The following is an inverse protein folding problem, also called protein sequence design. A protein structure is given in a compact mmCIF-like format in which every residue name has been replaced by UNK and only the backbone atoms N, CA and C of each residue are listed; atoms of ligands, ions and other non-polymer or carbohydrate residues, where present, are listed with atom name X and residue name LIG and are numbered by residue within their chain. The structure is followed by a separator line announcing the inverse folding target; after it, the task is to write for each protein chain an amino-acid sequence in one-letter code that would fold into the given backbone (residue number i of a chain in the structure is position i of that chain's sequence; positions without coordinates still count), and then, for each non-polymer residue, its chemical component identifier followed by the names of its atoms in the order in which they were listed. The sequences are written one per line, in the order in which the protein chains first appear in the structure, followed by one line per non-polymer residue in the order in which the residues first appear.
data_IF_985093964303
#
_entry.id   IF_985093964303
#
_cell.length_a   1.000
_cell.length_b   1.000
_cell.length_c   1.000
_cell.angle_alpha   90.00
_cell.angle_beta   90.00
_cell.angle_gamma   90.00
#
_symmetry.space_group_name_H-M   'P 1'
#
loop_
_entity.id
_entity.type
_entity.pdbx_description
1 polymer ?
#
# COMPACT_ATOMS: atom_id res chain seq x y z
N UNK A 1 8.30 12.40 -54.21
CA UNK A 1 8.54 12.09 -52.56
C UNK A 1 10.11 13.01 -52.28
N UNK A 2 9.99 14.00 -51.72
CA UNK A 2 11.30 13.97 -51.65
C UNK A 2 12.08 14.13 -50.13
N UNK A 3 12.69 13.47 -50.08
CA UNK A 3 14.12 13.29 -49.27
C UNK A 3 13.79 14.36 -48.35
N UNK A 4 13.78 14.25 -46.98
CA UNK A 4 13.91 15.61 -45.89
C UNK A 4 15.83 15.34 -45.70
N UNK A 5 16.21 16.34 -46.62
CA UNK A 5 17.53 16.73 -46.63
C UNK A 5 17.91 17.38 -44.83
N UNK A 6 18.97 16.64 -43.89
CA UNK A 6 18.79 16.86 -42.61
C UNK A 6 20.34 18.10 -42.76
N UNK A 7 19.94 19.51 -42.16
CA UNK A 7 20.75 20.17 -42.11
C UNK A 7 22.00 19.63 -41.46
N UNK A 8 23.24 19.74 -41.98
CA UNK A 8 24.94 19.12 -41.68
C UNK A 8 24.92 19.89 -40.13
N UNK A 9 24.49 21.25 -40.42
CA UNK A 9 24.96 21.97 -38.88
C UNK A 9 24.26 21.39 -37.40
N UNK A 10 23.10 21.20 -37.84
CA UNK A 10 21.71 20.49 -36.96
C UNK A 10 23.15 19.60 -35.91
N UNK A 11 23.28 18.60 -37.16
CA UNK A 11 23.80 17.40 -36.84
C UNK A 11 25.38 17.78 -36.16
N UNK A 12 26.16 18.56 -35.93
CA UNK A 12 27.32 18.77 -35.54
C UNK A 12 27.27 19.32 -33.79
N UNK A 13 26.02 19.87 -34.04
CA UNK A 13 25.62 20.65 -32.47
C UNK A 13 24.94 19.60 -31.44
N UNK A 14 24.00 18.61 -32.50
CA UNK A 14 23.84 16.96 -31.52
C UNK A 14 24.86 16.76 -30.71
N UNK A 15 25.60 16.03 -32.03
CA UNK A 15 26.86 15.52 -31.91
C UNK A 15 27.71 16.04 -30.63
N UNK A 16 28.20 17.21 -30.78
CA UNK A 16 28.65 17.82 -29.71
C UNK A 16 28.26 17.88 -28.28
N UNK A 17 26.75 17.88 -28.23
CA UNK A 17 25.79 17.72 -27.06
C UNK A 17 25.94 16.39 -26.19
N UNK A 18 26.00 15.30 -27.46
CA UNK A 18 26.02 14.20 -26.62
C UNK A 18 27.39 13.74 -26.44
N UNK A 19 28.48 14.42 -26.88
CA UNK A 19 30.16 13.91 -26.20
C UNK A 19 29.91 14.65 -24.91
N UNK A 20 30.08 15.98 -24.73
CA UNK A 20 29.87 16.71 -23.53
C UNK A 20 29.36 16.17 -22.61
N UNK A 21 28.00 15.75 -22.98
CA UNK A 21 27.31 14.66 -21.87
C UNK A 21 27.68 13.59 -21.38
N UNK A 22 28.75 13.16 -22.49
CA UNK A 22 28.89 11.42 -22.14
C UNK A 22 30.71 11.75 -21.07
N UNK A 23 31.24 12.98 -21.27
CA UNK A 23 32.54 13.34 -20.72
C UNK A 23 32.35 14.03 -19.25
N UNK A 24 31.34 14.55 -19.15
CA UNK A 24 30.37 15.10 -17.55
C UNK A 24 29.89 14.02 -16.81
N UNK A 25 29.61 12.80 -17.35
CA UNK A 25 29.35 11.41 -16.26
C UNK A 25 30.50 10.49 -16.24
N UNK A 26 31.22 10.81 -16.78
CA UNK A 26 32.73 9.68 -16.96
C UNK A 26 33.28 10.92 -15.59
N UNK A 27 33.53 11.77 -15.15
CA UNK A 27 34.40 12.33 -14.52
C UNK A 27 33.80 12.20 -13.27
N UNK A 28 32.00 12.40 -12.55
CA UNK A 28 31.36 12.08 -11.33
C UNK A 28 31.72 10.84 -11.11
N UNK A 29 31.94 9.44 -11.27
CA UNK A 29 31.11 8.32 -10.49
C UNK A 29 32.50 7.52 -10.07
N UNK A 30 33.64 8.24 -10.48
CA UNK A 30 34.86 7.15 -9.54
C UNK A 30 35.33 7.65 -8.13
N UNK A 31 35.09 9.15 -8.08
CA UNK A 31 35.50 9.37 -6.70
C UNK A 31 34.45 9.09 -5.76
N UNK A 32 32.86 8.96 -6.11
CA UNK A 32 31.91 8.46 -5.13
C UNK A 32 32.00 7.09 -4.94
N UNK A 33 32.32 6.24 -5.51
CA UNK A 33 32.64 4.76 -5.08
C UNK A 33 33.62 4.23 -4.43
N UNK A 34 34.94 4.89 -4.39
CA UNK A 34 35.82 4.89 -3.40
C UNK A 34 35.73 5.22 -2.19
N UNK A 35 35.24 6.77 -1.85
CA UNK A 35 35.22 6.89 -0.79
C UNK A 35 33.93 6.06 0.41
N UNK A 36 33.16 5.32 -0.49
CA UNK A 36 31.97 4.93 -0.03
C UNK A 36 32.88 2.83 0.80
N UNK A 37 33.82 2.51 -0.38
CA UNK A 37 34.29 1.43 0.05
C UNK A 37 35.34 1.61 1.34
N UNK A 38 36.05 2.51 1.84
CA UNK A 38 36.71 2.56 2.51
C UNK A 38 36.29 2.86 3.73
N UNK A 39 35.07 3.63 4.02
CA UNK A 39 34.16 4.31 4.97
C UNK A 39 33.74 2.45 5.61
N UNK A 40 33.27 1.66 4.52
CA UNK A 40 32.79 0.44 4.87
C UNK A 40 33.50 -0.05 5.59
N UNK A 41 34.90 -0.35 5.24
CA UNK A 41 36.16 -1.05 5.32
C UNK A 41 36.31 -0.18 6.84
N UNK A 42 36.51 0.70 7.26
CA UNK A 42 36.84 1.53 8.89
C UNK A 42 36.02 0.64 10.02
N UNK A 43 34.81 0.73 9.66
CA UNK A 43 33.08 0.54 10.04
C UNK A 43 33.58 -1.31 10.57
N UNK A 44 33.82 -1.75 9.83
CA UNK A 44 33.74 -3.39 9.64
C UNK A 44 35.59 -3.95 10.50
N UNK A 45 36.60 -3.20 10.66
CA UNK A 45 37.35 -3.34 11.45
C UNK A 45 36.90 -2.31 13.18
N UNK A 46 36.08 -1.80 13.30
CA UNK A 46 35.87 -1.24 14.46
C UNK A 46 35.00 -2.32 15.49
N UNK A 47 34.16 -3.48 14.87
CA UNK A 47 33.60 -3.74 15.74
C UNK A 47 33.63 -5.78 16.15
N UNK A 48 35.01 -5.25 15.58
CA UNK A 48 35.58 -7.27 16.14
C UNK A 48 37.32 -6.82 16.81
N UNK A 49 37.14 -6.08 18.12
CA UNK A 49 37.91 -5.79 19.04
C UNK A 49 37.41 -4.97 20.82
N UNK A 50 37.02 -6.47 21.82
CA UNK A 50 37.00 -6.14 22.28
C UNK A 50 35.52 -6.70 23.38
N UNK A 51 35.53 -7.86 24.18
CA UNK A 51 36.70 -8.25 25.21
C UNK A 51 35.37 -8.92 26.35
N UNK A 52 36.08 -9.98 26.52
CA UNK A 52 35.24 -10.63 28.06
C UNK A 52 36.51 -11.61 28.47
N UNK A 53 37.08 -10.77 29.58
CA UNK A 53 38.10 -11.85 29.87
C UNK A 53 37.32 -12.15 32.10
N UNK A 54 37.39 -13.39 32.76
CA UNK A 54 37.64 -13.77 34.09
C UNK A 54 35.94 -13.85 34.39
N UNK A 55 35.33 -14.49 35.57
CA UNK A 55 36.45 -15.55 36.13
C UNK A 55 35.49 -16.52 36.67
N UNK A 56 36.56 -17.27 37.39
CA UNK A 56 36.47 -18.31 37.59
C UNK A 56 35.19 -18.56 39.46
N UNK A 57 34.41 -19.40 39.86
CA UNK A 57 34.32 -19.49 40.58
C UNK A 57 33.79 -21.48 41.67
N UNK A 58 34.61 -22.44 42.42
CA UNK A 58 34.20 -23.26 42.32
C UNK A 58 33.36 -23.29 43.67
N UNK A 59 33.09 -24.47 43.92
CA UNK A 59 32.20 -24.59 45.37
C UNK A 59 30.93 -24.75 45.05
N UNK A 60 31.00 -26.50 45.26
CA UNK A 60 31.24 -27.73 46.48
C UNK A 60 30.48 -27.07 47.86
N UNK A 61 29.14 -27.58 48.52
CA UNK A 61 28.82 -28.43 49.46
C UNK A 61 27.43 -28.63 49.24
N UNK A 62 27.32 -29.48 49.72
CA UNK A 62 26.20 -30.26 50.01
C UNK A 62 25.68 -30.67 51.29
N UNK A 63 24.23 -29.83 52.13
CA UNK A 63 23.72 -29.71 53.07
C UNK A 63 22.31 -30.77 52.65
N UNK A 64 22.22 -31.80 53.81
CA UNK A 64 21.02 -32.58 53.39
C UNK A 64 19.83 -32.22 53.79
N UNK A 65 19.02 -33.36 53.07
CA UNK A 65 17.36 -32.39 53.12
C UNK A 65 16.58 -32.75 54.62
N UNK A 66 15.95 -31.40 55.28
CA UNK A 66 15.67 -31.09 56.14
C UNK A 66 14.13 -31.52 56.25
N UNK A 67 13.65 -32.22 56.16
CA UNK A 67 11.97 -32.82 56.28
C UNK A 67 11.06 -31.60 56.86
N UNK A 68 10.81 -30.83 56.02
CA UNK A 68 9.85 -29.39 56.96
C UNK A 68 8.33 -30.03 56.81
N UNK A 69 7.66 -29.72 57.70
CA UNK A 69 6.29 -30.07 57.94
C UNK A 69 5.50 -29.76 56.56
N UNK A 70 4.95 -30.47 56.14
CA UNK A 70 3.82 -30.29 55.34
C UNK A 70 2.66 -29.34 55.91
N UNK A 71 2.68 -27.86 55.25
CA UNK A 71 1.41 -26.98 55.23
C UNK A 71 0.20 -28.14 54.81
N UNK A 72 -0.80 -27.79 55.66
CA UNK A 72 -2.15 -28.54 55.56
C UNK A 72 -2.73 -27.73 54.32
N UNK A 73 -3.02 -27.59 53.16
CA UNK A 73 -3.47 -26.96 52.05
C UNK A 73 -5.16 -26.99 52.88
N UNK A 74 -5.70 -25.28 52.81
CA UNK A 74 -6.57 -25.04 53.12
C UNK A 74 -7.29 -24.41 51.73
N UNK A 75 -8.88 -24.90 51.54
CA UNK A 75 -9.36 -25.31 49.91
C UNK A 75 -9.30 -23.49 49.74
N UNK A 76 -8.46 -22.79 48.78
CA UNK A 76 -9.20 -21.59 48.63
C UNK A 76 -9.93 -21.35 48.27
N UNK A 77 -11.40 -20.92 48.25
CA UNK A 77 -12.21 -20.50 46.97
C UNK A 77 -11.78 -20.15 45.86
N UNK A 78 -12.45 -21.40 44.74
CA UNK A 78 -12.34 -20.75 43.42
C UNK A 78 -13.38 -19.58 43.22
N UNK A 79 -12.45 -18.80 42.50
CA UNK A 79 -13.20 -17.61 41.99
C UNK A 79 -14.43 -17.82 41.49
N UNK A 80 -15.39 -17.55 41.49
CA UNK A 80 -16.52 -17.72 40.75
C UNK A 80 -15.74 -16.44 39.60
N UNK A 81 -16.45 -16.99 38.04
CA UNK A 81 -16.22 -16.33 36.96
C UNK A 81 -17.39 -15.55 36.83
N UNK A 82 -17.36 -13.91 37.23
CA UNK A 82 -17.96 -13.05 37.08
C UNK A 82 -18.41 -13.21 35.48
N UNK A 83 -19.47 -13.32 35.02
CA UNK A 83 -20.07 -13.06 33.45
C UNK A 83 -19.38 -11.87 32.77
N UNK A 84 -18.71 -11.98 32.30
CA UNK A 84 -18.15 -10.91 31.41
C UNK A 84 -19.00 -10.41 30.61
N UNK A 85 -19.48 -9.12 30.17
CA UNK A 85 -20.27 -8.65 29.29
C UNK A 85 -20.20 -9.04 28.26
N UNK A 86 -21.13 -9.71 27.67
CA UNK A 86 -21.21 -9.62 26.20
C UNK A 86 -21.22 -8.42 25.89
N UNK A 87 -20.02 -8.17 24.80
CA UNK A 87 -20.32 -6.78 23.88
C UNK A 87 -21.36 -6.42 23.35
N UNK A 88 -22.54 -5.83 24.05
CA UNK A 88 -23.47 -5.40 22.54
C UNK A 88 -23.24 -4.77 21.68
N UNK A 89 -23.29 -5.43 20.67
CA UNK A 89 -23.36 -4.53 19.52
C UNK A 89 -23.53 -3.08 19.18
N UNK A 90 -23.24 -2.54 19.18
CA UNK A 90 -23.33 -0.69 19.42
C UNK A 90 -24.19 -1.21 17.62
N UNK A 91 -25.10 -0.55 16.96
CA UNK A 91 -26.41 -0.43 15.91
C UNK A 91 -25.41 -0.02 15.24
N UNK A 92 -24.68 -0.12 13.87
CA UNK A 92 -23.85 0.45 13.29
C UNK A 92 -25.21 1.17 12.15
N UNK A 93 -25.00 2.60 12.06
CA UNK A 93 -25.71 3.75 11.60
C UNK A 93 -25.90 2.91 10.34
N UNK A 94 -27.14 2.73 9.87
CA UNK A 94 -27.75 2.18 8.40
C UNK A 94 -27.92 3.49 7.61
N UNK A 95 -26.53 4.13 7.30
CA UNK A 95 -26.75 5.26 6.49
C UNK A 95 -27.11 4.22 5.06
N UNK A 96 -28.25 4.96 4.64
CA UNK A 96 -29.09 4.64 3.67
C UNK A 96 -27.82 4.64 2.45
N UNK A 97 -27.52 3.67 1.63
CA UNK A 97 -26.74 3.58 0.30
C UNK A 97 -27.11 4.77 -0.61
N UNK A 98 -26.48 5.71 -0.90
CA UNK A 98 -26.96 6.24 -1.76
C UNK A 98 -25.50 6.22 -3.13
N UNK A 99 -25.83 5.59 -4.18
CA UNK A 99 -25.23 5.94 -5.23
C UNK A 99 -24.44 7.08 -5.84
N UNK A 100 -24.93 8.51 -5.46
CA UNK A 100 -24.17 9.22 -6.27
C UNK A 100 -23.68 9.84 -5.02
N UNK A 101 -23.28 9.96 -3.88
CA UNK A 101 -22.38 9.66 -2.65
C UNK A 101 -21.39 8.56 -2.29
N UNK A 102 -20.45 8.65 -2.45
CA UNK A 102 -19.28 7.61 -2.06
C UNK A 102 -19.08 8.02 -0.59
N UNK A 103 -19.69 9.12 0.18
CA UNK A 103 -19.56 8.89 1.74
C UNK A 103 -20.10 7.87 2.44
N UNK A 104 -21.48 7.03 1.68
CA UNK A 104 -22.50 6.35 1.82
C UNK A 104 -21.74 4.86 1.36
N UNK A 105 -20.79 4.49 1.10
CA UNK A 105 -20.18 3.69 0.16
C UNK A 105 -19.28 3.01 1.79
N UNK A 106 -19.59 1.49 1.41
CA UNK A 106 -18.55 0.67 2.35
C UNK A 106 -17.45 0.04 1.19
N UNK A 107 -16.05 -0.25 1.87
CA UNK A 107 -15.24 -1.04 1.21
C UNK A 107 -15.20 -2.40 1.32
N UNK A 108 -14.96 -2.96 0.48
CA UNK A 108 -15.08 -4.76 0.60
C UNK A 108 -14.08 -5.19 0.02
N UNK A 109 -13.66 -6.78 -0.16
CA UNK A 109 -12.49 -7.14 -0.65
C UNK A 109 -13.15 -7.69 -2.55
N UNK A 110 -14.59 -7.62 -2.39
CA UNK A 110 -14.85 -7.61 -3.59
C UNK A 110 -15.58 -6.40 -4.61
N UNK A 111 -15.28 -5.17 -4.00
CA UNK A 111 -15.93 -4.16 -4.63
C UNK A 111 -15.98 -2.78 -3.53
N UNK A 112 -16.33 -1.47 -4.17
CA UNK A 112 -16.96 -0.41 -3.22
C UNK A 112 -18.13 -0.27 -3.44
N UNK A 113 -19.27 -0.13 -2.53
CA UNK A 113 -20.56 0.56 -2.76
C UNK A 113 -21.31 -0.32 -3.66
N UNK A 114 -21.74 0.38 -4.79
CA UNK A 114 -22.07 -0.62 -6.01
C UNK A 114 -21.22 -0.92 -7.31
N UNK A 115 -20.19 -0.55 -7.16
CA UNK A 115 -19.25 -1.06 -7.87
C UNK A 115 -18.31 -2.55 -7.85
N UNK A 116 -18.18 -3.34 -8.49
CA UNK A 116 -17.67 -4.76 -8.01
C UNK A 116 -16.26 -5.38 -9.25
N UNK A 117 -15.47 -6.17 -8.33
CA UNK A 117 -14.61 -6.40 -9.45
C UNK A 117 -15.35 -7.84 -9.91
N UNK A 118 -14.76 -8.30 -11.09
CA UNK A 118 -15.64 -8.93 -11.91
C UNK A 118 -16.63 -8.59 -13.19
N UNK A 119 -17.14 -7.15 -12.61
CA UNK A 119 -17.85 -6.33 -13.46
C UNK A 119 -17.80 -5.55 -14.90
N UNK A 120 -17.71 -5.95 -15.65
CA UNK A 120 -17.59 -4.98 -16.73
C UNK A 120 -17.40 -3.79 -16.61
N UNK A 121 -16.11 -3.17 -17.61
CA UNK A 121 -16.61 -1.43 -17.66
C UNK A 121 -17.51 -0.62 -17.63
N UNK A 122 -18.53 -1.17 -18.64
CA UNK A 122 -20.03 -0.59 -18.76
C UNK A 122 -20.75 -0.76 -17.78
N UNK A 123 -20.74 -2.15 -17.03
CA UNK A 123 -22.05 -2.22 -16.35
C UNK A 123 -21.24 -1.50 -14.65
N UNK A 124 -19.96 -1.14 -14.97
CA UNK A 124 -19.69 -0.51 -13.47
C UNK A 124 -19.74 1.14 -13.82
N UNK A 125 -19.69 1.64 -15.14
CA UNK A 125 -20.50 2.86 -15.81
C UNK A 125 -21.86 3.09 -15.35
N UNK A 126 -22.71 2.17 -15.52
CA UNK A 126 -24.03 1.88 -15.89
C UNK A 126 -24.47 1.94 -14.31
N UNK A 127 -24.08 1.33 -13.51
CA UNK A 127 -24.38 1.61 -12.03
C UNK A 127 -23.73 2.47 -11.39
N UNK A 128 -23.00 3.95 -12.13
CA UNK A 128 -22.92 5.31 -11.11
C UNK A 128 -23.48 6.17 -12.43
N UNK A 129 -25.03 6.00 -12.77
CA UNK A 129 -25.23 7.16 -14.08
C UNK A 129 -25.23 8.89 -13.17
N UNK A 130 -24.58 9.22 -12.71
CA UNK A 130 -24.66 10.29 -11.75
C UNK A 130 -23.22 10.70 -12.09
N UNK A 131 -22.38 9.69 -11.75
CA UNK A 131 -21.28 10.65 -12.42
C UNK A 131 -20.71 10.59 -13.29
N UNK A 132 -19.58 11.64 -14.00
CA UNK A 132 -18.94 12.04 -14.90
C UNK A 132 -17.99 11.16 -15.36
N UNK A 133 -18.10 10.60 -17.07
CA UNK A 133 -16.98 9.41 -17.33
C UNK A 133 -15.89 10.16 -18.09
N UNK A 134 -14.79 10.41 -17.54
CA UNK A 134 -13.43 11.16 -17.97
C UNK A 134 -12.49 10.52 -18.17
N UNK A 135 -13.35 9.29 -18.76
CA UNK A 135 -12.27 8.17 -19.66
C UNK A 135 -11.44 8.75 -20.99
N UNK A 136 -10.48 8.55 -20.96
CA UNK A 136 -9.65 9.18 -22.38
C UNK A 136 -10.31 8.18 -23.30
N UNK A 137 -10.81 8.88 -24.57
CA UNK A 137 -10.48 7.85 -26.03
C UNK A 137 -9.65 6.65 -26.31
N UNK A 138 -8.43 7.25 -26.04
CA UNK A 138 -7.12 6.04 -26.03
C UNK A 138 -7.22 4.80 -25.29
N UNK A 139 -7.90 4.61 -23.82
CA UNK A 139 -8.11 3.97 -22.41
C UNK A 139 -9.38 3.24 -22.69
N UNK A 140 -10.64 3.64 -23.55
CA UNK A 140 -11.74 3.04 -23.48
C UNK A 140 -10.98 1.18 -23.81
N UNK A 141 -11.86 0.17 -22.97
CA UNK A 141 -11.70 -1.18 -22.66
C UNK A 141 -10.41 -1.75 -22.39
N UNK A 142 -9.46 -1.06 -22.00
CA UNK A 142 -8.22 -0.81 -20.99
C UNK A 142 -8.83 -0.55 -19.62
N UNK A 143 -9.47 0.75 -19.07
CA UNK A 143 -9.66 1.57 -18.02
C UNK A 143 -11.13 1.80 -18.04
N UNK A 144 -11.73 2.44 -17.29
CA UNK A 144 -12.60 3.29 -16.99
C UNK A 144 -12.27 4.74 -15.85
N UNK A 145 -12.75 5.64 -15.89
CA UNK A 145 -12.81 7.07 -15.02
C UNK A 145 -13.64 7.84 -14.84
N UNK A 146 -14.20 7.34 -13.92
CA UNK A 146 -15.11 8.33 -13.50
C UNK A 146 -15.34 8.91 -11.99
N UNK A 147 -15.76 10.22 -12.58
CA UNK A 147 -15.42 11.38 -11.34
C UNK A 147 -17.12 11.36 -10.53
N UNK A 148 -16.92 11.52 -9.52
CA UNK A 148 -18.26 11.39 -8.67
C UNK A 148 -18.84 12.79 -8.93
N UNK A 149 -20.35 13.27 -8.64
CA UNK A 149 -20.37 14.80 -8.27
C UNK A 149 -20.00 15.46 -6.98
N UNK A 150 -19.15 14.88 -6.08
CA UNK A 150 -18.36 15.29 -5.23
C UNK A 150 -17.20 15.61 -5.60
N UNK A 151 -16.16 15.00 -6.49
CA UNK A 151 -15.60 15.03 -7.42
C UNK A 151 -14.04 14.00 -7.35
N UNK A 152 -14.92 13.00 -6.13
CA UNK A 152 -14.13 11.82 -6.12
C UNK A 152 -13.62 11.11 -7.45
N UNK A 153 -12.27 10.71 -8.12
CA UNK A 153 -12.31 10.33 -8.94
C UNK A 153 -12.18 8.52 -8.77
N UNK A 154 -12.53 7.76 -9.58
CA UNK A 154 -12.15 6.48 -9.73
C UNK A 154 -11.60 5.67 -10.61
N UNK A 155 -10.92 4.89 -10.52
CA UNK A 155 -10.36 4.31 -11.86
C UNK A 155 -10.86 2.53 -11.50
N UNK A 156 -10.97 2.33 -12.44
CA UNK A 156 -11.92 0.91 -12.95
C UNK A 156 -10.53 0.12 -13.93
N UNK A 157 -10.05 -0.54 -13.76
CA UNK A 157 -8.81 -1.13 -14.82
C UNK A 157 -9.44 -2.61 -15.18
N UNK A 158 -9.40 -2.78 -16.47
CA UNK A 158 -9.75 -4.25 -16.89
C UNK A 158 -9.04 -5.43 -16.65
N UNK A 159 -9.12 -6.36 -16.40
CA UNK A 159 -8.23 -7.64 -16.12
C UNK A 159 -7.74 -7.52 -18.26
N UNK A 160 -6.25 -7.83 -18.03
CA UNK A 160 -5.56 -8.08 -18.95
C UNK A 160 -5.96 -9.16 -20.38
N UNK A 161 -6.93 -10.16 -19.73
CA UNK A 161 -7.08 -11.58 -20.38
C UNK A 161 -7.80 -11.17 -21.18
N UNK A 162 -8.14 -9.72 -21.41
CA UNK A 162 -9.29 -9.54 -22.45
C UNK A 162 -10.90 -9.57 -22.80
N UNK A 163 -11.02 -9.96 -21.20
CA UNK A 163 -12.49 -10.12 -20.61
C UNK A 163 -13.51 -8.98 -20.57
N UNK A 164 -12.75 -7.39 -20.67
CA UNK A 164 -12.97 -6.84 -20.24
C UNK A 164 -13.45 -6.56 -18.84
N UNK A 165 -13.47 -7.39 -17.80
CA UNK A 165 -13.91 -7.29 -16.79
C UNK A 165 -12.54 -6.69 -16.05
N UNK A 166 -13.49 -5.89 -14.78
CA UNK A 166 -12.60 -4.70 -13.70
C UNK A 166 -11.62 -5.93 -12.87
N UNK A 167 -10.17 -5.63 -13.01
CA UNK A 167 -9.08 -6.33 -12.60
C UNK A 167 -8.96 -5.63 -10.79
N UNK A 168 -8.66 -4.58 -10.97
CA UNK A 168 -9.20 -3.62 -9.91
C UNK A 168 -9.67 -1.83 -9.81
N UNK A 169 -10.22 -1.35 -8.60
CA UNK A 169 -10.57 -0.27 -8.35
C UNK A 169 -9.78 0.45 -7.46
N UNK A 170 -9.73 1.53 -8.17
CA UNK A 170 -8.75 2.46 -7.27
C UNK A 170 -9.13 3.95 -7.28
N UNK A 171 -8.84 4.37 -6.32
CA UNK A 171 -9.83 5.87 -5.87
C UNK A 171 -8.81 6.74 -4.59
N UNK A 172 -9.28 7.67 -4.48
CA UNK A 172 -8.21 9.04 -3.67
C UNK A 172 -8.26 9.72 -4.68
N UNK A 173 -7.17 10.65 -3.86
CA UNK A 173 -6.59 11.70 -4.56
C UNK A 173 -5.38 12.22 -5.49
N UNK A 174 -4.92 10.47 -5.32
CA UNK A 174 -3.46 10.72 -6.18
C UNK A 174 -2.46 11.53 -5.99
N UNK A 175 -2.46 12.07 -4.72
CA UNK A 175 -1.04 12.74 -4.47
C UNK A 175 -1.56 14.43 -4.57
N UNK A 176 -2.95 15.09 -5.52
CA UNK A 176 -2.92 16.14 -5.64
C UNK A 176 -3.16 17.33 -4.70
N UNK A 177 -3.89 16.87 -3.51
CA UNK A 177 -4.09 17.84 -2.06
C UNK A 177 -4.74 16.80 -1.10
N UNK A 178 -5.12 17.06 0.30
CA UNK A 178 -6.02 16.58 0.80
C UNK A 178 -7.68 16.58 0.79
N UNK A 179 -8.18 15.26 0.42
CA UNK A 179 -9.66 15.16 0.48
C UNK A 179 -9.73 15.51 1.87
N UNK A 180 -11.42 15.67 1.50
CA UNK A 180 -12.14 15.69 2.84
C UNK A 180 -12.84 14.42 3.04
N UNK A 181 -12.10 13.87 4.55
CA UNK A 181 -12.67 12.66 4.84
C UNK A 181 -13.90 12.48 4.73
N UNK A 182 -15.13 13.64 4.71
CA UNK A 182 -16.72 13.44 5.14
C UNK A 182 -16.98 12.51 3.59
N UNK A 183 -15.94 12.95 2.18
CA UNK A 183 -17.25 12.73 1.35
C UNK A 183 -16.40 11.36 0.39
N UNK A 184 -15.55 10.19 1.37
CA UNK A 184 -15.07 9.19 0.32
C UNK A 184 -15.41 7.71 1.27
N UNK A 185 -15.58 6.84 0.60
CA UNK A 185 -16.11 5.54 0.90
C UNK A 185 -15.34 4.92 1.83
N UNK A 186 -15.39 3.97 3.18
CA UNK A 186 -15.00 3.44 4.42
C UNK A 186 -15.01 2.15 4.35
N UNK A 187 -14.01 1.20 4.90
CA UNK A 187 -14.11 0.25 5.39
C UNK A 187 -14.64 -0.04 6.67
N UNK A 188 -15.17 -1.55 7.19
CA UNK A 188 -16.15 -1.12 8.05
C UNK A 188 -15.47 -1.24 9.82
N UNK A 189 -14.00 -0.97 9.62
CA UNK A 189 -13.42 -0.08 10.69
C UNK A 189 -13.65 1.13 10.27
N UNK A 190 -14.18 1.78 9.71
CA UNK A 190 -13.95 3.19 9.32
C UNK A 190 -12.64 3.97 8.76
N UNK A 191 -11.63 3.00 7.94
CA UNK A 191 -10.64 3.26 7.22
C UNK A 191 -10.95 3.78 5.92
N UNK A 192 -10.72 5.10 5.60
CA UNK A 192 -10.72 5.93 4.48
C UNK A 192 -9.67 6.22 3.46
N UNK A 193 -9.94 7.26 3.27
CA UNK A 193 -8.88 8.71 2.19
C UNK A 193 -8.66 9.49 3.70
N UNK A 194 -7.79 10.11 3.40
CA UNK A 194 -6.84 10.63 4.54
C UNK A 194 -6.95 10.39 6.11
N UNK A 195 -7.27 9.33 6.33
CA UNK A 195 -6.88 8.04 7.87
C UNK A 195 -5.93 8.67 7.95
N UNK A 196 -5.18 8.59 9.24
CA UNK A 196 -3.68 8.58 9.49
C UNK A 196 -3.58 7.42 9.39
N UNK A 197 -1.92 7.07 9.17
CA UNK A 197 -1.18 5.99 9.75
C UNK A 197 -1.39 4.86 10.96
N UNK A 198 -1.29 6.01 12.30
CA UNK A 198 -1.85 5.29 13.23
C UNK A 198 -3.05 5.21 13.79
N UNK A 199 -4.20 5.69 12.59
CA UNK A 199 -5.64 4.88 12.72
C UNK A 199 -5.47 3.92 12.24
N UNK A 200 -5.10 3.65 10.97
CA UNK A 200 -4.88 2.78 9.64
C UNK A 200 -4.25 1.90 10.70
N UNK A 201 -3.10 1.46 10.99
CA UNK A 201 -2.30 0.29 12.17
C UNK A 201 -2.95 0.14 13.65
N UNK A 202 -3.59 1.02 13.96
CA UNK A 202 -4.64 0.62 15.48
C UNK A 202 -6.39 0.12 14.76
N UNK A 203 -6.72 -0.07 13.69
CA UNK A 203 -7.91 -0.14 13.31
C UNK A 203 -7.26 -1.78 12.56
N UNK A 204 -6.44 -2.06 12.20
CA UNK A 204 -5.45 -3.05 11.25
C UNK A 204 -4.39 -3.71 11.90
N UNK A 205 -4.13 -4.07 13.19
CA UNK A 205 -3.33 -4.45 14.09
C UNK A 205 -2.44 -5.32 12.91
N UNK A 206 -0.81 -5.47 12.36
CA UNK A 206 -0.09 -6.05 12.08
C UNK A 206 -0.99 -6.39 10.63
N UNK A 207 -0.93 -5.37 9.86
CA UNK A 207 -1.47 -5.07 8.34
C UNK A 207 -0.09 -5.26 7.59
N UNK A 208 0.04 -6.35 6.87
CA UNK A 208 1.87 -5.74 6.28
C UNK A 208 1.67 -4.89 5.67
N UNK A 209 3.18 -4.23 5.59
CA UNK A 209 3.65 -3.70 4.48
C UNK A 209 3.69 -4.10 3.22
N UNK A 210 2.92 -4.36 1.99
CA UNK A 210 2.90 -4.56 0.81
C UNK A 210 3.60 -3.65 -0.12
N UNK A 211 4.03 -2.60 -0.09
CA UNK A 211 5.13 -2.01 -1.07
C UNK A 211 5.52 -1.17 -0.76
N UNK A 212 6.80 -0.14 -1.28
CA UNK A 212 7.17 1.28 -1.61
C UNK A 212 7.38 1.79 -2.51
N UNK A 213 6.97 2.79 -3.19
CA UNK A 213 7.10 3.20 -4.31
C UNK A 213 7.79 4.70 -4.21
N UNK A 214 8.91 4.74 -4.59
CA UNK A 214 9.83 6.31 -4.56
C UNK A 214 10.16 6.98 -3.42
N UNK A 215 10.12 5.88 -2.44
CA UNK A 215 10.21 6.20 -1.05
C UNK A 215 9.20 7.14 -0.07
N UNK A 216 8.23 7.74 -0.60
CA UNK A 216 7.28 8.60 -0.72
C UNK A 216 5.82 7.95 -0.61
N UNK A 217 5.89 7.09 -1.22
CA UNK A 217 4.50 5.60 -0.54
C UNK A 217 4.40 4.68 -0.17
N UNK A 218 3.97 4.25 0.41
CA UNK A 218 3.90 3.11 1.55
C UNK A 218 2.53 2.52 1.56
N UNK A 219 2.51 0.94 0.80
CA UNK A 219 1.60 0.43 0.77
C UNK A 219 1.37 -0.54 1.97
N UNK A 220 0.11 -0.85 2.40
CA UNK A 220 -0.61 -1.34 3.50
C UNK A 220 -1.45 -2.49 3.01
N UNK A 221 -1.47 -3.71 2.80
CA UNK A 221 -2.47 -4.56 2.45
C UNK A 221 -3.05 -5.22 3.13
N UNK A 222 -4.55 -5.46 3.08
CA UNK A 222 -5.13 -6.47 3.82
C UNK A 222 -5.83 -7.60 2.89
N UNK A 223 -5.78 -8.86 2.72
CA UNK A 223 -6.72 -10.28 1.75
C UNK A 223 -7.14 -10.74 2.55
N UNK A 224 -8.14 -11.16 2.12
CA UNK A 224 -9.51 -12.39 2.06
C UNK A 224 -8.98 -13.96 2.11
N UNK A 225 -7.91 -14.22 2.05
CA UNK A 225 -6.90 -15.20 1.89
C UNK A 225 -7.14 -16.19 0.37
N UNK A 226 -8.60 -15.46 -0.29
CA UNK A 226 -8.96 -16.07 -1.40
C UNK A 226 -8.81 -15.49 -2.48
N UNK A 227 -7.53 -13.90 -2.66
CA UNK A 227 -7.08 -13.59 -3.54
C UNK A 227 -7.81 -12.19 -3.48
N UNK A 228 -8.81 -11.86 -2.82
CA UNK A 228 -9.15 -10.55 -2.94
C UNK A 228 -7.94 -9.27 -1.45
N UNK A 229 -8.21 -8.16 -2.05
CA UNK A 229 -6.80 -7.74 -1.63
C UNK A 229 -7.65 -5.87 -1.48
N UNK A 230 -7.56 -5.51 -0.39
CA UNK A 230 -7.58 -3.84 -0.23
C UNK A 230 -6.52 -3.79 0.25
N UNK A 231 -5.84 -2.31 -0.53
CA UNK A 231 -4.68 -1.82 0.01
C UNK A 231 -4.22 -0.24 -0.10
N UNK A 232 -4.02 0.23 1.13
CA UNK A 232 -3.90 1.54 1.62
C UNK A 232 -2.41 2.05 1.23
N UNK A 233 -2.39 3.19 0.25
CA UNK A 233 -1.72 4.08 -0.11
C UNK A 233 -1.25 4.83 0.80
N UNK A 234 -0.28 4.82 1.65
CA UNK A 234 -0.02 5.92 2.73
C UNK A 234 1.26 6.80 2.30
N UNK A 235 0.70 8.59 1.91
CA UNK A 235 1.68 9.09 1.45
C UNK A 235 1.92 10.42 2.58
N UNK A 236 2.77 10.82 3.24
CA UNK A 236 2.87 11.82 4.15
C UNK A 236 2.05 11.87 5.27
N UNK A 237 2.19 10.40 6.09
CA UNK A 237 1.44 9.92 6.99
C UNK A 237 0.03 9.56 7.21
N UNK A 238 -0.73 9.63 5.66
CA UNK A 238 -2.02 9.70 5.53
C UNK A 238 -2.44 8.44 4.22
N UNK A 239 -3.75 8.03 4.49
CA UNK A 239 -4.45 7.39 3.44
C UNK A 239 -4.05 8.30 2.24
N UNK A 240 -3.57 8.43 0.83
CA UNK A 240 -3.90 9.11 -0.54
C UNK A 240 -4.76 8.40 -0.97
N UNK A 241 -4.71 7.04 -1.16
CA UNK A 241 -5.00 5.77 -1.83
C UNK A 241 -5.53 5.17 -1.62
N UNK A 242 -6.93 3.90 -2.33
CA UNK A 242 -7.11 3.04 -2.11
C UNK A 242 -7.26 2.07 -3.22
N UNK A 243 -6.98 0.90 -3.40
CA UNK A 243 -7.05 0.20 -4.46
C UNK A 243 -7.84 -1.27 -3.60
N UNK A 244 -8.80 -1.76 -4.11
CA UNK A 244 -9.33 -2.93 -4.00
C UNK A 244 -8.80 -3.56 -5.21
N UNK A 245 -8.63 -4.92 -5.72
CA UNK A 245 -8.23 -5.76 -6.56
C UNK A 245 -8.14 -7.25 -6.36
N UNK A 246 -8.23 -7.60 -7.01
CA UNK A 246 -7.95 -9.60 -7.27
C UNK A 246 -6.51 -9.65 -7.30
N UNK A 247 -5.88 -10.67 -7.00
CA UNK A 247 -4.64 -11.42 -7.13
C UNK A 247 -3.85 -11.62 -8.17
N UNK A 248 -4.70 -11.07 -9.60
CA UNK A 248 -3.74 -10.75 -10.81
C UNK A 248 -3.54 -9.23 -11.06
N UNK A 249 -3.99 -8.46 -10.02
CA UNK A 249 -3.36 -6.93 -10.06
C UNK A 249 -2.78 -6.96 -8.86
N UNK A 250 -1.49 -7.03 -8.45
CA UNK A 250 -0.46 -6.38 -7.38
C UNK A 250 -0.08 -5.26 -7.34
N UNK A 251 -0.30 -4.65 -5.65
CA UNK A 251 0.25 -3.45 -5.92
C UNK A 251 1.38 -2.99 -6.47
N UNK A 252 0.89 -1.39 -6.47
CA UNK A 252 2.22 -0.89 -7.47
C UNK A 252 3.77 -1.07 -6.86
N UNK A 253 4.53 -1.55 -7.46
CA UNK A 253 6.14 -1.60 -6.86
C UNK A 253 6.10 -3.22 -6.52
N UNK A 254 5.26 -3.78 -6.40
CA UNK A 254 5.44 -5.88 -5.91
C UNK A 254 5.04 -6.19 -7.44
N UNK A 255 5.93 -7.21 -7.74
CA UNK A 255 6.59 -7.81 -8.80
C UNK A 255 4.91 -8.12 -9.34
N UNK A 256 4.96 -7.49 -10.94
CA UNK A 256 4.15 -7.85 -11.71
C UNK A 256 2.59 -6.88 -11.30
N UNK A 257 2.69 -5.50 -11.70
CA UNK A 257 1.31 -4.65 -11.52
C UNK A 257 0.87 -4.81 -13.82
N UNK A 258 0.75 -5.89 -14.24
CA UNK A 258 0.50 -5.83 -15.63
C UNK A 258 -1.31 -5.31 -15.94
N UNK A 259 -1.50 -4.94 -15.00
CA UNK A 259 -2.70 -3.96 -15.59
C UNK A 259 -3.23 -2.66 -15.80
N UNK A 260 -1.75 -2.17 -15.67
CA UNK A 260 -1.81 -0.25 -16.68
C UNK A 260 -0.81 -0.84 -17.53
N UNK A 261 -1.41 -0.26 -19.04
CA UNK A 261 -0.69 -0.40 -19.91
C UNK A 261 0.05 0.65 -20.14
N UNK A 262 1.51 0.02 -20.06
CA UNK A 262 2.65 0.80 -19.53
C UNK A 262 3.06 1.84 -20.72
N UNK A 263 2.54 2.23 -21.56
CA UNK A 263 2.78 3.12 -22.60
C UNK A 263 1.73 4.03 -23.51
N UNK A 264 0.30 3.47 -23.19
CA UNK A 264 -0.80 4.33 -23.75
C UNK A 264 -1.62 4.82 -22.98
N UNK A 265 -2.12 4.67 -21.74
CA UNK A 265 -2.61 5.49 -20.91
C UNK A 265 -2.04 6.17 -19.92
N UNK A 266 -2.28 7.52 -20.16
CA UNK A 266 -1.39 8.19 -18.76
C UNK A 266 -2.35 7.82 -17.67
N UNK A 267 -1.58 7.34 -16.73
CA UNK A 267 -1.95 7.32 -15.01
C UNK A 267 -1.86 8.67 -14.09
#
# INVERSE_FOLDING_TARGET
MTEPTFDPRRKAAIRELIVTTAASQRAGRGRKRTAFVVTLVLLAVGISGGGVAYALSSGLLDPAPVTSPTPTLVPTPTPTETPTPTPTATPTPTSTLDPADPATWTIDFDGVGPVKLGSTLPEQSGALPAFADETDSVCVGQLSVLTSPGGMRFTFVAAADGSGRTAAIQFGNFGRGSDDHAITPRTAEGIGISSTLDELLAAYPGIPQTYTYNDITTGYGLTDGSGGWIVFAVMNGVVSDIQIANASVLPIGQGRADAIPSERCPA
#
